data_IF_597867213069
#
_entry.id   IF_597867213069
#
_cell.length_a   1.000
_cell.length_b   1.000
_cell.length_c   1.000
_cell.angle_alpha   90.00
_cell.angle_beta   90.00
_cell.angle_gamma   90.00
#
_symmetry.space_group_name_H-M   'P 1'
#
loop_
_entity.id
_entity.type
_entity.pdbx_description
1 polymer ?
#
# COMPACT_ATOMS: atom_id res chain seq x y z
N UNK A 1 -9.73 11.64 -6.32
CA UNK A 1 -8.90 11.24 -5.24
C UNK A 1 -9.21 10.23 -4.58
N UNK A 2 -8.55 8.99 -4.48
CA UNK A 2 -8.30 7.36 -3.88
C UNK A 2 -7.24 7.69 -2.86
N UNK A 3 -7.52 7.03 -1.54
CA UNK A 3 -6.62 7.02 -0.75
C UNK A 3 -5.83 5.22 -0.77
N UNK A 4 -5.09 4.94 -0.57
CA UNK A 4 -5.10 3.65 -0.13
C UNK A 4 -3.62 3.06 0.93
N UNK A 5 -4.31 2.63 1.67
CA UNK A 5 -3.33 2.32 3.08
C UNK A 5 -2.53 1.20 2.32
N UNK A 6 -1.27 1.34 2.84
CA UNK A 6 -0.21 -0.01 3.07
C UNK A 6 0.46 -0.28 4.62
N UNK A 7 1.00 -1.24 4.52
CA UNK A 7 2.03 -1.40 5.62
C UNK A 7 3.02 -0.47 5.78
N UNK A 8 3.52 0.06 4.65
CA UNK A 8 4.24 1.32 4.74
C UNK A 8 4.35 2.52 5.05
N UNK A 9 3.03 3.05 4.58
CA UNK A 9 2.40 3.95 4.91
C UNK A 9 1.04 4.35 3.66
N UNK A 10 0.86 5.31 2.62
CA UNK A 10 -0.60 5.52 1.97
C UNK A 10 0.11 5.82 0.74
N UNK A 11 -0.83 5.82 -0.58
CA UNK A 11 -0.77 6.27 -1.88
C UNK A 11 -1.55 6.97 -1.49
N UNK A 12 -1.73 7.99 -2.27
CA UNK A 12 -2.40 8.88 -2.60
C UNK A 12 -2.90 8.79 -4.26
N UNK A 13 -3.81 8.74 -4.86
CA UNK A 13 -4.32 8.77 -6.61
C UNK A 13 -4.72 9.92 -6.37
N UNK A 14 -4.05 10.62 -7.59
CA UNK A 14 -4.51 12.18 -7.82
C UNK A 14 -5.26 11.74 -8.83
N UNK A 15 -4.77 10.88 -10.12
CA UNK A 15 -5.52 10.56 -11.37
C UNK A 15 -4.73 9.44 -11.81
N UNK A 16 -6.02 8.90 -12.15
CA UNK A 16 -5.97 7.06 -13.01
C UNK A 16 -6.93 7.54 -13.98
N UNK A 17 -6.48 7.31 -15.57
CA UNK A 17 -7.30 6.88 -16.59
C UNK A 17 -6.21 5.60 -17.69
N UNK A 18 -6.83 5.91 -18.56
CA UNK A 18 -6.57 4.77 -19.36
C UNK A 18 -4.80 4.87 -20.49
N UNK A 19 -4.45 6.45 -20.20
CA UNK A 19 -3.11 6.85 -20.37
C UNK A 19 -2.12 6.63 -19.43
N UNK A 20 -2.44 7.12 -18.21
CA UNK A 20 -1.37 7.21 -16.71
C UNK A 20 -2.13 7.39 -15.57
N UNK A 21 -1.14 6.70 -14.76
CA UNK A 21 -1.53 6.41 -13.10
C UNK A 21 -0.37 7.79 -12.84
N UNK A 22 -0.85 8.24 -11.63
CA UNK A 22 -0.40 10.02 -11.01
C UNK A 22 -1.16 9.50 -10.09
N UNK A 23 0.60 9.81 -9.10
CA UNK A 23 -0.04 9.16 -7.44
C UNK A 23 1.34 9.84 -6.31
N UNK A 24 0.81 10.42 -5.37
CA UNK A 24 1.33 10.51 -4.49
C UNK A 24 1.60 9.45 -3.23
N UNK A 25 2.97 9.16 -2.64
CA UNK A 25 3.03 8.18 -2.30
C UNK A 25 4.19 8.50 -0.53
N UNK A 26 3.62 8.03 0.30
CA UNK A 26 4.06 8.67 1.80
C UNK A 26 4.36 7.09 2.24
N UNK A 27 5.72 6.79 2.54
CA UNK A 27 6.46 6.29 3.47
C UNK A 27 6.93 6.56 4.54
N UNK A 28 6.51 5.76 5.59
CA UNK A 28 6.79 5.77 6.77
C UNK A 28 8.27 5.64 7.11
N UNK A 29 9.01 6.32 8.14
CA UNK A 29 10.50 6.39 8.69
C UNK A 29 10.76 4.75 9.17
N UNK A 30 11.71 4.21 8.43
CA UNK A 30 12.18 2.76 8.99
C UNK A 30 11.45 1.52 7.99
N UNK A 31 10.05 2.49 7.42
CA UNK A 31 9.63 0.95 6.68
C UNK A 31 10.18 1.04 5.34
N UNK A 32 9.33 0.12 3.94
CA UNK A 32 10.20 -0.09 2.63
C UNK A 32 8.93 -0.75 1.82
N UNK A 33 9.03 -0.65 0.64
CA UNK A 33 8.19 -1.38 -0.29
C UNK A 33 8.37 -2.54 -0.55
N UNK A 34 7.84 -3.26 -1.22
CA UNK A 34 7.86 -4.40 -1.07
C UNK A 34 9.19 -4.88 -2.17
N UNK A 35 9.95 -5.66 -2.68
CA UNK A 35 10.97 -5.81 -3.82
C UNK A 35 10.63 -6.45 -4.73
N UNK A 36 10.01 -5.90 -6.06
CA UNK A 36 9.07 -6.12 -6.81
C UNK A 36 9.65 -5.74 -8.25
N UNK A 37 8.90 -6.38 -9.07
CA UNK A 37 9.16 -5.30 -10.39
C UNK A 37 7.80 -5.52 -11.25
N UNK A 38 7.60 -4.61 -12.31
CA UNK A 38 6.52 -5.03 -13.27
C UNK A 38 6.36 -5.57 -14.60
N UNK A 39 5.69 -6.40 -15.19
CA UNK A 39 5.68 -6.95 -16.42
C UNK A 39 5.52 -5.87 -17.70
N UNK A 40 4.45 -5.10 -17.31
CA UNK A 40 4.40 -3.75 -18.35
C UNK A 40 4.51 -2.39 -18.07
N UNK A 41 4.37 -2.25 -16.31
CA UNK A 41 4.16 -0.78 -15.85
C UNK A 41 5.46 -0.32 -16.30
N UNK A 42 5.07 0.71 -16.86
CA UNK A 42 6.89 1.97 -17.18
C UNK A 42 6.45 3.01 -15.89
N UNK A 43 6.95 2.97 -14.61
CA UNK A 43 6.84 4.04 -14.00
C UNK A 43 8.06 4.86 -13.81
N UNK A 44 7.83 6.14 -13.27
CA UNK A 44 8.93 7.32 -13.21
C UNK A 44 8.58 8.20 -11.66
N UNK A 45 9.80 7.91 -10.83
CA UNK A 45 9.30 8.47 -9.09
C UNK A 45 10.51 9.62 -8.93
N UNK A 46 10.40 10.52 -8.69
CA UNK A 46 10.43 11.96 -7.80
C UNK A 46 10.58 12.03 -6.28
N UNK A 47 11.37 11.85 -5.60
CA UNK A 47 12.19 12.35 -4.16
C UNK A 47 11.33 13.90 -4.02
N UNK A 48 10.15 13.99 -3.03
CA UNK A 48 10.05 15.27 -3.09
C UNK A 48 10.60 15.86 -1.51
N UNK A 49 10.72 14.85 -0.31
CA UNK A 49 10.94 15.09 0.78
C UNK A 49 11.37 13.51 1.66
N UNK A 50 12.18 14.38 2.58
CA UNK A 50 13.13 12.98 3.28
C UNK A 50 14.20 12.48 2.50
N UNK A 51 14.59 11.24 3.24
CA UNK A 51 15.91 10.52 2.76
C UNK A 51 15.40 9.28 2.74
N UNK A 52 16.02 8.21 1.51
CA UNK A 52 15.54 7.29 0.92
C UNK A 52 16.43 6.39 0.68
N UNK A 53 16.86 4.97 0.52
CA UNK A 53 18.17 4.36 0.13
C UNK A 53 16.83 3.23 -1.26
N UNK A 54 17.28 4.05 -1.94
CA UNK A 54 16.56 3.36 -3.73
C UNK A 54 17.62 2.00 -4.40
N UNK A 55 16.88 0.86 -4.03
CA UNK A 55 17.42 -0.58 -5.27
C UNK A 55 17.27 -0.47 -6.21
N UNK A 56 17.73 -0.45 -6.77
CA UNK A 56 17.44 -0.21 -8.39
C UNK A 56 18.33 -1.33 -9.34
N UNK A 57 17.79 -2.40 -10.34
CA UNK A 57 18.41 -2.83 -11.20
C UNK A 57 19.06 -2.40 -12.05
N UNK A 58 20.09 -2.56 -12.48
CA UNK A 58 21.19 -1.95 -13.57
C UNK A 58 20.67 -2.30 -14.89
N UNK A 59 21.50 -2.62 -15.71
CA UNK A 59 20.95 -3.10 -17.28
C UNK A 59 21.70 -3.92 -17.01
N UNK A 60 23.17 -4.58 -16.56
CA UNK A 60 23.41 -5.19 -16.19
C UNK A 60 23.10 -6.65 -15.48
N UNK A 61 22.22 -6.27 -14.56
CA UNK A 61 21.08 -6.83 -14.04
C UNK A 61 21.68 -7.04 -12.59
N UNK A 62 22.18 -6.07 -12.03
CA UNK A 62 22.77 -5.73 -10.84
C UNK A 62 22.01 -4.81 -9.97
N UNK A 63 21.85 -4.94 -8.88
CA UNK A 63 20.70 -4.29 -8.36
C UNK A 63 21.55 -3.73 -7.26
N UNK A 64 21.79 -2.01 -7.48
CA UNK A 64 22.42 -1.42 -6.96
C UNK A 64 21.44 -0.59 -5.56
N UNK A 65 22.42 0.01 -4.84
CA UNK A 65 21.84 0.60 -3.60
C UNK A 65 22.44 2.01 -3.26
N UNK A 66 21.51 3.05 -3.19
CA UNK A 66 21.79 4.46 -3.39
C UNK A 66 21.23 5.17 -2.35
N UNK A 67 22.14 5.86 -1.63
CA UNK A 67 20.56 7.14 -0.72
C UNK A 67 20.74 8.00 -1.41
N UNK A 68 19.59 8.46 -1.17
CA UNK A 68 18.93 9.62 -2.28
C UNK A 68 18.15 10.75 -1.35
N UNK A 69 17.71 12.00 -2.04
CA UNK A 69 17.30 13.11 -1.08
C UNK A 69 16.90 13.73 -1.99
N UNK A 70 15.81 14.64 -1.54
CA UNK A 70 15.22 15.68 -2.74
C UNK A 70 15.77 16.16 -3.88
N UNK A 71 14.84 15.79 -4.74
CA UNK A 71 15.40 16.37 -6.37
C UNK A 71 15.85 15.01 -6.86
N UNK A 72 16.23 13.50 -6.26
CA UNK A 72 16.58 12.50 -6.68
C UNK A 72 14.93 11.82 -7.97
N UNK A 73 15.38 11.47 -9.15
CA UNK A 73 14.75 11.01 -10.24
C UNK A 73 15.28 9.84 -11.01
N UNK A 74 13.93 9.34 -11.06
CA UNK A 74 13.93 7.79 -11.91
C UNK A 74 12.67 7.33 -12.36
N UNK A 75 13.71 6.79 -13.49
CA UNK A 75 12.79 6.00 -14.51
C UNK A 75 12.79 4.57 -14.30
N UNK A 76 11.73 3.77 -14.06
CA UNK A 76 12.03 2.42 -13.79
C UNK A 76 10.94 1.66 -15.20
N UNK A 77 12.17 0.91 -15.66
CA UNK A 77 11.25 0.25 -16.96
C UNK A 77 10.51 -1.43 -16.50
N UNK A 78 9.56 -1.62 -17.38
CA UNK A 78 9.45 -3.58 -17.08
C UNK A 78 10.47 -4.34 -17.03
N UNK A 79 10.53 -5.10 -16.04
CA UNK A 79 11.02 -6.16 -15.47
C UNK A 79 12.38 -5.77 -14.73
N UNK A 80 12.54 -4.39 -14.88
CA UNK A 80 13.61 -3.95 -13.64
C UNK A 80 13.38 -3.94 -12.47
N UNK A 81 14.15 -4.77 -11.04
CA UNK A 81 13.49 -4.90 -9.88
C UNK A 81 14.01 -3.71 -9.45
N UNK A 82 12.90 -3.56 -8.40
CA UNK A 82 13.07 -2.61 -7.31
C UNK A 82 12.71 -2.31 -6.09
N UNK A 83 13.40 -1.49 -4.87
CA UNK A 83 12.74 -1.57 -3.56
C UNK A 83 13.18 -0.06 -3.32
N UNK A 84 12.30 0.50 -2.80
CA UNK A 84 12.35 1.63 -1.33
C UNK A 84 12.34 1.71 -0.24
N UNK A 85 13.31 1.83 0.63
CA UNK A 85 13.64 2.22 1.70
C UNK A 85 13.54 3.23 2.35
N UNK A 86 12.61 3.91 3.29
CA UNK A 86 12.53 5.26 3.84
C UNK A 86 13.39 5.10 5.08
N UNK A 87 14.20 6.14 5.18
CA UNK A 87 15.45 5.95 5.79
C UNK A 87 15.02 7.51 7.40
N UNK A 88 13.82 8.48 6.63
CA UNK A 88 13.79 8.97 6.87
C UNK A 88 11.65 9.04 6.63
N UNK A 89 10.55 9.70 7.29
CA UNK A 89 9.60 9.72 6.42
C UNK A 89 9.63 10.79 4.83
N UNK A 90 9.17 9.61 4.25
CA UNK A 90 9.52 10.15 2.60
C UNK A 90 7.97 10.49 1.64
N UNK A 91 8.37 11.59 1.02
CA UNK A 91 7.10 11.73 0.31
C UNK A 91 7.72 11.03 -1.30
N UNK A 92 7.46 10.99 -1.82
CA UNK A 92 7.57 10.14 -3.76
C UNK A 92 6.72 10.80 -4.55
N UNK A 93 6.43 11.44 -5.74
CA UNK A 93 5.65 11.64 -6.59
C UNK A 93 5.76 10.27 -7.80
N UNK A 94 4.88 9.78 -8.07
CA UNK A 94 4.70 8.62 -8.98
C UNK A 94 3.63 9.28 -10.18
N UNK A 95 4.83 8.71 -11.58
CA UNK A 95 3.78 9.32 -12.96
C UNK A 95 3.59 7.70 -13.50
N UNK A 96 3.07 6.91 -13.91
CA UNK A 96 3.30 5.59 -14.75
C UNK A 96 2.21 4.84 -14.94
N UNK A 97 2.52 4.73 -16.41
CA UNK A 97 1.93 3.38 -17.29
C UNK A 97 0.48 2.93 -16.40
N UNK A 98 -1.04 2.80 -16.75
CA UNK A 98 -2.33 3.02 -16.15
C UNK A 98 -2.07 1.44 -15.71
N UNK A 99 -1.09 0.83 -16.00
CA UNK A 99 -1.20 -1.14 -15.69
C UNK A 99 -0.98 -1.12 -13.73
N UNK A 100 -1.84 -0.74 -13.39
CA UNK A 100 -1.70 -0.04 -11.46
C UNK A 100 -1.33 -1.96 -10.82
N UNK A 101 -2.15 -2.60 -11.08
CA UNK A 101 -2.27 -3.82 -10.94
C UNK A 101 -1.28 -5.22 -10.96
N UNK A 102 -0.01 -4.78 -11.95
CA UNK A 102 0.75 -5.27 -12.33
C UNK A 102 2.10 -5.15 -11.82
N UNK A 103 1.98 -5.64 -10.28
CA UNK A 103 3.36 -6.23 -9.53
C UNK A 103 3.51 -7.76 -9.78
N UNK A 104 4.55 -8.30 -9.44
CA UNK A 104 5.41 -8.80 -9.40
C UNK A 104 6.71 -8.94 -8.18
N UNK A 105 5.89 -9.44 -6.79
CA UNK A 105 6.52 -9.28 -5.61
C UNK A 105 7.52 -10.51 -5.69
N UNK A 106 8.70 -9.74 -5.31
CA UNK A 106 9.99 -10.94 -5.22
C UNK A 106 10.26 -11.23 -3.35
N UNK A 107 10.12 -10.28 -3.02
CA UNK A 107 9.94 -10.47 -1.09
C UNK A 107 9.37 -9.36 -0.79
N UNK A 108 8.65 -9.79 0.59
CA UNK A 108 8.20 -8.76 1.09
C UNK A 108 8.73 -8.37 2.54
N UNK A 109 8.73 -7.71 3.54
CA UNK A 109 9.24 -7.36 4.98
C UNK A 109 7.74 -7.51 5.87
N UNK A 110 6.44 -7.21 5.04
CA UNK A 110 4.98 -7.09 5.69
C UNK A 110 4.29 -8.51 5.67
N UNK A 111 4.73 -9.79 6.02
CA UNK A 111 3.96 -10.86 5.25
C UNK A 111 2.98 -11.02 4.15
N UNK A 112 2.90 -9.93 3.31
CA UNK A 112 2.44 -10.26 2.41
C UNK A 112 2.67 -10.96 1.39
N UNK A 113 1.51 -11.85 0.38
CA UNK A 113 2.06 -12.69 -0.55
C UNK A 113 2.76 -12.50 -1.23
N UNK A 114 4.08 -13.03 -1.76
CA UNK A 114 4.96 -13.15 -3.25
C UNK A 114 4.47 -13.70 -4.19
N UNK A 115 5.08 -13.26 -5.63
CA UNK A 115 4.40 -13.58 -6.48
C UNK A 115 3.30 -12.86 -7.42
N UNK A 116 2.56 -12.92 -8.14
CA UNK A 116 1.61 -12.26 -9.17
C UNK A 116 0.95 -11.43 -8.48
N UNK A 117 0.66 -10.33 -8.05
CA UNK A 117 -0.35 -9.77 -7.22
C UNK A 117 -1.73 -9.58 -8.21
N UNK A 118 -2.64 -9.85 -8.24
CA UNK A 118 -3.70 -9.59 -9.15
C UNK A 118 -4.66 -8.34 -8.18
N UNK A 119 -4.15 -7.93 -7.27
CA UNK A 119 -5.68 -7.76 -6.33
C UNK A 119 -4.68 -6.63 -5.55
N UNK A 120 -3.44 -6.30 -6.21
CA UNK A 120 -2.72 -5.14 -4.67
C UNK A 120 -3.48 -4.18 -4.53
N UNK A 121 -4.28 -3.40 -5.19
CA UNK A 121 -5.35 -2.06 -5.05
C UNK A 121 -6.64 -2.37 -4.97
N UNK A 122 -7.16 -3.41 -4.32
CA UNK A 122 -8.56 -4.30 -4.04
C UNK A 122 -8.69 -3.68 -2.55
N UNK A 123 -9.99 -3.07 -2.19
CA UNK A 123 -9.72 -2.47 -0.75
C UNK A 123 -10.23 -3.64 0.33
N UNK A 124 -9.13 -4.02 1.31
CA UNK A 124 -9.17 -5.07 1.95
C UNK A 124 -10.42 -4.99 2.52
N UNK A 125 -11.46 -6.55 2.63
CA UNK A 125 -12.65 -6.33 2.91
C UNK A 125 -12.53 -6.87 4.89
N UNK A 126 -12.99 -6.08 5.73
CA UNK A 126 -12.77 -6.28 6.84
C UNK A 126 -14.36 -7.46 7.04
N UNK A 127 -14.03 -8.19 7.75
CA UNK A 127 -14.58 -9.59 8.05
C UNK A 127 -14.84 -9.21 9.46
N UNK A 128 -15.85 -8.96 10.49
CA UNK A 128 -16.18 -8.72 11.35
C UNK A 128 -17.02 -10.55 11.62
N UNK A 129 -16.09 -10.97 12.69
CA UNK A 129 -16.98 -12.43 13.46
C UNK A 129 -18.25 -12.01 14.50
N UNK A 130 -18.89 -11.41 14.42
CA UNK A 130 -20.42 -10.98 15.30
C UNK A 130 -21.30 -12.57 15.67
N UNK A 131 -20.72 -13.21 15.16
CA UNK A 131 -21.02 -14.80 15.57
C UNK A 131 -21.12 -14.99 17.36
N UNK A 132 -21.46 -15.25 18.16
CA UNK A 132 -21.64 -15.75 19.36
C UNK A 132 -22.85 -15.46 20.22
N UNK A 133 -23.40 -16.33 20.74
CA UNK A 133 -24.55 -16.55 22.02
C UNK A 133 -24.74 -14.96 22.84
N UNK A 134 -23.31 -14.62 23.16
CA UNK A 134 -23.28 -13.23 24.27
C UNK A 134 -23.41 -13.36 25.19
N UNK A 135 -23.93 -14.85 25.95
CA UNK A 135 -24.13 -15.05 27.27
C UNK A 135 -23.64 -13.94 28.64
N UNK A 136 -23.24 -13.22 28.17
CA UNK A 136 -22.86 -12.28 29.20
C UNK A 136 -23.70 -10.72 29.25
N UNK A 137 -24.43 -10.45 27.71
CA UNK A 137 -25.00 -9.74 27.50
C UNK A 137 -26.85 -10.18 28.04
N UNK A 138 -27.11 -11.24 28.45
CA UNK A 138 -28.46 -11.74 28.89
C UNK A 138 -28.97 -11.34 27.75
N UNK A 139 -30.43 -10.92 27.79
CA UNK A 139 -31.56 -10.09 27.05
C UNK A 139 -31.11 -9.48 25.87
N UNK A 140 -29.96 -8.95 25.81
CA UNK A 140 -29.95 -7.79 25.05
C UNK A 140 -29.05 -8.14 23.89
N UNK A 141 -28.80 -9.34 23.82
CA UNK A 141 -27.89 -10.64 22.65
C UNK A 141 -29.33 -11.58 22.25
N UNK A 142 -30.57 -11.79 22.19
CA UNK A 142 -31.80 -12.28 22.03
C UNK A 142 -32.02 -12.37 20.70
N UNK A 143 -31.70 -10.92 20.47
CA UNK A 143 -33.03 -10.17 19.33
C UNK A 143 -31.70 -9.87 18.54
N UNK A 144 -30.94 -9.33 18.56
CA UNK A 144 -29.81 -8.63 18.10
C UNK A 144 -28.42 -8.58 17.94
N UNK A 145 -27.96 -9.19 16.70
CA UNK A 145 -26.39 -9.35 17.02
C UNK A 145 -25.60 -8.20 17.14
N UNK A 146 -24.58 -9.24 18.97
CA UNK A 146 -23.90 -8.19 20.11
C UNK A 146 -22.97 -6.99 18.84
N UNK A 147 -22.65 -6.98 17.48
CA UNK A 147 -21.99 -6.06 17.04
C UNK A 147 -22.75 -5.03 16.18
N UNK A 148 -24.29 -5.10 16.17
CA UNK A 148 -25.06 -4.14 15.78
C UNK A 148 -25.48 -3.97 17.65
N UNK A 149 -24.99 -3.66 18.38
CA UNK A 149 -25.73 -3.35 19.91
C UNK A 149 -25.04 -1.97 20.23
N UNK A 150 -25.86 -1.11 20.49
CA UNK A 150 -25.69 0.89 20.58
C UNK A 150 -24.33 0.74 22.17
N UNK A 151 -23.68 1.70 21.18
CA UNK A 151 -22.71 2.06 22.29
C UNK A 151 -22.46 3.18 21.65
N UNK A 152 -22.66 4.48 22.76
CA UNK A 152 -22.86 6.01 22.50
C UNK A 152 -23.76 6.36 21.11
N UNK A 153 -24.87 5.85 20.76
CA UNK A 153 -25.81 5.95 20.03
C UNK A 153 -25.29 5.61 18.81
N UNK A 154 -24.08 4.71 18.40
CA UNK A 154 -23.58 4.19 17.70
C UNK A 154 -23.47 2.53 17.31
N UNK A 155 -23.61 1.75 16.46
CA UNK A 155 -23.23 0.20 16.76
C UNK A 155 -21.94 0.16 17.53
N UNK A 156 -21.93 -0.82 17.66
CA UNK A 156 -20.38 -1.49 18.12
C UNK A 156 -19.61 -1.74 17.20
N UNK A 157 -20.04 -2.26 16.25
CA UNK A 157 -19.00 -2.18 14.73
C UNK A 157 -19.02 -1.18 13.95
N UNK A 158 -19.78 -0.15 14.38
CA UNK A 158 -19.19 1.61 13.57
C UNK A 158 -17.63 1.49 14.34
N UNK A 159 -17.58 1.82 15.85
CA UNK A 159 -16.66 1.98 16.29
C UNK A 159 -15.18 1.48 16.22
N UNK A 160 -15.65 0.01 15.78
CA UNK A 160 -14.37 -0.69 15.18
C UNK A 160 -13.94 -0.39 13.62
N UNK A 161 -14.75 0.29 13.01
CA UNK A 161 -14.59 0.75 11.97
C UNK A 161 -13.93 2.56 11.05
N UNK A 162 -14.44 3.17 12.06
CA UNK A 162 -14.37 4.19 12.59
C UNK A 162 -12.30 4.90 12.85
#
# INVERSE_FOLDING_TARGET
>A
MKTIYKPWGKEEWLELNDKYCYKRIYINAGTKTSYQYHEHKLESMYLIEGTAEFWLENDEGVVEKTIEHPGFFVTIKPFKKHRVVAVTDIILQEVSTPEVDDVIRISDDSDREDGKITHEHMKPALCILTAGIGSRLENLSEHINKGLLPLDNKAIITHMID
#
